data_IF_895142149341
#
_entry.id   IF_895142149341
#
_cell.length_a   1.000
_cell.length_b   1.000
_cell.length_c   1.000
_cell.angle_alpha   90.00
_cell.angle_beta   90.00
_cell.angle_gamma   90.00
#
_symmetry.space_group_name_H-M   'P 1'
#
loop_
_entity.id
_entity.type
_entity.pdbx_description
1 polymer ?
#
# COMPACT_ATOMS: atom_id res chain seq x y z
N UNK A 1 -29.20 -0.58 -6.69
CA UNK A 1 -29.07 -0.69 -5.45
C UNK A 1 -28.54 1.10 -5.37
N UNK A 2 -29.24 2.06 -4.78
CA UNK A 2 -29.15 3.62 -4.62
C UNK A 2 -27.82 3.98 -3.88
N UNK A 3 -27.51 5.03 -4.23
CA UNK A 3 -26.08 5.44 -3.56
C UNK A 3 -26.42 5.79 -2.11
N UNK A 4 -27.76 6.28 -2.09
CA UNK A 4 -28.36 6.49 -0.74
C UNK A 4 -28.69 4.80 -0.03
N UNK A 5 -29.18 4.21 -0.49
CA UNK A 5 -29.48 2.51 0.44
C UNK A 5 -27.84 2.25 1.17
N UNK A 6 -27.01 2.44 0.27
CA UNK A 6 -25.44 2.42 0.62
C UNK A 6 -24.87 3.33 1.46
N UNK A 7 -24.87 4.38 1.63
CA UNK A 7 -25.33 5.59 2.83
C UNK A 7 -25.64 5.21 3.75
N UNK A 8 -27.16 4.36 3.77
CA UNK A 8 -27.72 4.21 5.13
C UNK A 8 -27.18 3.12 5.40
N UNK A 9 -26.67 2.22 4.81
CA UNK A 9 -25.91 0.60 5.08
C UNK A 9 -24.40 1.14 5.60
N UNK A 10 -24.17 1.89 5.26
CA UNK A 10 -22.28 1.40 5.72
C UNK A 10 -21.47 2.79 6.35
N UNK A 11 -22.92 3.70 6.27
CA UNK A 11 -22.61 4.79 7.26
C UNK A 11 -21.00 5.88 6.68
N UNK A 12 -20.72 7.03 6.98
CA UNK A 12 -19.74 7.69 6.91
C UNK A 12 -18.56 7.12 7.15
N UNK A 13 -18.49 6.05 7.71
CA UNK A 13 -17.03 5.65 8.13
C UNK A 13 -16.60 4.43 7.24
N UNK A 14 -17.79 3.77 6.61
CA UNK A 14 -17.62 2.70 5.88
C UNK A 14 -16.99 3.38 4.40
N UNK A 15 -17.82 4.83 3.93
CA UNK A 15 -17.57 5.48 2.32
C UNK A 15 -16.23 5.63 2.77
N UNK A 16 -15.43 6.25 3.77
CA UNK A 16 -14.06 6.52 3.64
C UNK A 16 -13.26 5.42 3.88
N UNK A 17 -13.73 4.28 4.67
CA UNK A 17 -12.66 2.78 4.12
C UNK A 17 -12.99 2.20 2.61
N UNK A 18 -14.01 2.39 2.08
CA UNK A 18 -14.13 2.16 0.13
C UNK A 18 -13.72 3.01 -0.17
N UNK A 19 -12.64 4.29 -0.36
CA UNK A 19 -11.96 5.25 -0.50
C UNK A 19 -10.49 4.75 -0.55
N UNK A 20 -10.05 4.78 0.83
CA UNK A 20 -8.70 4.06 1.01
C UNK A 20 -8.75 3.00 0.61
N UNK A 21 -9.40 2.05 0.28
CA UNK A 21 -9.14 0.97 -0.31
C UNK A 21 -9.09 0.83 -1.84
N UNK A 22 -9.77 1.73 -2.22
CA UNK A 22 -9.30 1.85 -3.72
C UNK A 22 -8.36 2.40 -3.96
N UNK A 23 -8.14 3.53 -3.24
CA UNK A 23 -6.45 4.21 -3.34
C UNK A 23 -5.30 3.04 -2.63
N UNK A 24 -5.55 2.14 -1.80
CA UNK A 24 -4.45 1.16 -1.58
C UNK A 24 -4.41 0.38 -2.74
N UNK A 25 -5.40 -0.38 -3.29
CA UNK A 25 -5.54 -0.68 -4.11
C UNK A 25 -4.58 0.12 -5.60
N UNK A 26 -4.72 1.15 -6.03
CA UNK A 26 -4.37 1.51 -6.67
C UNK A 26 -2.83 1.51 -6.77
N UNK A 27 -2.25 2.02 -5.77
CA UNK A 27 -0.73 2.41 -5.07
C UNK A 27 -0.16 1.00 -5.48
N UNK A 28 -0.77 -0.31 -4.68
CA UNK A 28 -0.33 -1.44 -5.06
C UNK A 28 -0.36 -2.18 -6.21
N UNK A 29 -1.11 -1.97 -6.89
CA UNK A 29 -1.36 -2.71 -8.71
C UNK A 29 0.26 -1.65 -9.54
N UNK A 30 -0.40 -0.04 -9.33
CA UNK A 30 0.95 0.62 -9.56
C UNK A 30 2.31 0.63 -9.30
N UNK A 31 2.57 0.45 -8.01
CA UNK A 31 4.19 -0.27 -7.84
C UNK A 31 4.26 -1.57 -8.65
N UNK A 32 3.82 -3.12 -7.91
CA UNK A 32 3.67 -4.12 -8.92
C UNK A 32 4.17 -3.93 -10.34
N UNK A 33 2.98 -3.31 -11.13
CA UNK A 33 3.59 -3.11 -12.49
C UNK A 33 5.17 -2.66 -13.31
N UNK A 34 4.93 -0.85 -11.74
CA UNK A 34 6.31 -0.55 -11.98
C UNK A 34 7.49 -1.40 -11.22
N UNK A 35 7.52 -2.61 -10.63
CA UNK A 35 8.60 -3.65 -10.06
C UNK A 35 8.60 -4.40 -11.28
N UNK A 36 8.03 -4.78 -11.62
CA UNK A 36 7.63 -5.74 -13.25
C UNK A 36 8.08 -5.17 -14.35
N UNK A 37 8.37 -3.90 -14.37
CA UNK A 37 8.78 -3.15 -15.25
C UNK A 37 10.19 -3.07 -15.14
N UNK A 38 10.63 -2.65 -14.36
CA UNK A 38 12.19 -2.48 -13.46
C UNK A 38 13.00 -4.01 -14.11
N UNK A 39 12.35 -4.98 -13.36
CA UNK A 39 12.98 -6.23 -12.92
C UNK A 39 12.92 -6.92 -14.91
N UNK A 40 11.86 -6.89 -15.99
CA UNK A 40 12.19 -7.26 -16.69
C UNK A 40 12.79 -6.30 -18.12
N UNK A 41 13.12 -5.12 -18.03
CA UNK A 41 13.97 -4.26 -18.60
C UNK A 41 15.67 -5.39 -18.24
N UNK A 42 15.78 -4.71 -16.81
CA UNK A 42 17.41 -5.51 -16.28
C UNK A 42 17.09 -6.86 -16.76
N UNK A 43 17.13 -7.72 -16.78
CA UNK A 43 16.73 -8.67 -17.39
C UNK A 43 16.73 -9.00 -18.83
N UNK A 44 16.39 -8.14 -19.18
CA UNK A 44 16.60 -8.39 -20.83
C UNK A 44 18.04 -7.69 -21.52
N UNK A 45 18.52 -6.82 -20.95
CA UNK A 45 19.65 -6.15 -20.99
C UNK A 45 21.24 -7.29 -20.06
N UNK A 46 20.90 -7.46 -19.37
CA UNK A 46 21.87 -8.45 -18.43
C UNK A 46 22.01 -9.94 -19.34
N UNK A 47 20.83 -10.36 -19.62
CA UNK A 47 21.23 -11.54 -20.23
C UNK A 47 21.64 -11.26 -21.83
N UNK A 48 22.07 -10.73 -22.15
CA UNK A 48 23.21 -10.43 -23.17
C UNK A 48 24.58 -9.91 -22.70
N UNK A 49 24.70 -9.92 -21.55
CA UNK A 49 26.19 -9.90 -21.12
C UNK A 49 27.18 -11.19 -20.70
N UNK A 50 27.74 -11.81 -21.93
CA UNK A 50 29.13 -13.39 -21.40
C UNK A 50 29.59 -12.64 -20.58
N UNK A 51 30.57 -11.27 -20.42
CA UNK A 51 31.54 -11.01 -19.04
C UNK A 51 31.12 -9.51 -19.05
N UNK A 52 31.21 -9.49 -17.50
CA UNK A 52 31.26 -8.31 -17.07
C UNK A 52 32.08 -8.00 -16.76
N UNK A 53 32.37 -6.43 -17.22
CA UNK A 53 33.68 -5.80 -17.08
C UNK A 53 32.99 -4.65 -16.70
N UNK A 54 33.53 -3.24 -16.46
CA UNK A 54 33.60 -2.34 -15.42
C UNK A 54 33.11 -1.42 -16.93
N UNK A 55 34.29 -1.44 -17.93
CA UNK A 55 33.90 -0.82 -19.31
C UNK A 55 33.05 -0.55 -20.13
N UNK A 56 32.45 -2.09 -19.95
CA UNK A 56 31.16 -2.53 -20.75
C UNK A 56 29.89 -2.00 -19.66
N UNK A 57 30.01 -1.89 -18.25
CA UNK A 57 29.27 -1.49 -17.55
C UNK A 57 28.99 -0.31 -17.71
N UNK A 58 29.34 0.78 -17.99
CA UNK A 58 29.91 2.39 -18.34
C UNK A 58 29.22 2.23 -19.69
N UNK A 59 29.59 1.65 -20.53
CA UNK A 59 28.95 1.75 -21.69
C UNK A 59 27.35 1.77 -22.02
N UNK A 60 27.19 0.69 -21.41
CA UNK A 60 25.78 -0.14 -21.45
C UNK A 60 24.37 0.57 -20.26
N UNK A 61 25.77 1.09 -19.37
CA UNK A 61 24.46 1.80 -18.31
C UNK A 61 24.91 3.59 -18.20
N UNK A 62 25.36 3.52 -18.92
CA UNK A 62 25.65 5.21 -18.76
C UNK A 62 24.68 6.33 -19.02
N UNK A 63 23.87 6.16 -19.75
CA UNK A 63 22.69 6.97 -19.53
C UNK A 63 21.09 5.67 -19.20
N UNK A 64 21.27 4.99 -18.83
CA UNK A 64 20.08 3.79 -18.13
C UNK A 64 19.51 4.77 -16.98
N UNK A 65 18.10 4.66 -17.81
CA UNK A 65 16.85 5.04 -16.15
C UNK A 65 16.28 4.08 -15.41
N UNK A 66 17.07 2.83 -15.57
CA UNK A 66 16.52 2.03 -14.54
C UNK A 66 17.51 2.00 -13.29
N UNK A 67 16.51 1.54 -11.99
CA UNK A 67 17.03 1.76 -10.93
C UNK A 67 18.22 0.85 -11.47
N UNK A 68 18.01 -0.53 -10.77
CA UNK A 68 18.64 -1.43 -10.92
C UNK A 68 19.91 -1.46 -12.16
N UNK A 69 20.15 -1.58 -12.74
CA UNK A 69 21.09 -0.85 -14.02
C UNK A 69 21.89 0.53 -13.22
N UNK A 70 21.55 1.92 -12.78
CA UNK A 70 22.07 2.48 -11.84
C UNK A 70 22.55 2.27 -10.67
N UNK A 71 22.10 1.18 -9.60
CA UNK A 71 22.77 0.40 -8.60
C UNK A 71 23.99 -0.37 -9.65
N UNK A 72 24.11 -1.00 -10.06
CA UNK A 72 24.69 -2.08 -10.77
C UNK A 72 26.04 -1.13 -11.16
N UNK A 73 25.93 0.36 -11.71
CA UNK A 73 26.95 1.17 -12.00
C UNK A 73 27.51 1.82 -11.07
N UNK A 74 26.93 2.25 -10.06
CA UNK A 74 27.40 2.97 -9.23
C UNK A 74 28.47 2.16 -8.43
N UNK A 75 27.83 0.88 -8.54
CA UNK A 75 28.71 0.05 -7.46
C UNK A 75 30.10 -0.28 -7.95
N UNK A 76 29.76 -0.64 -9.20
CA UNK A 76 31.21 -0.53 -10.11
C UNK A 76 32.11 0.02 -10.23
N UNK A 77 31.89 1.44 -10.53
CA UNK A 77 32.61 2.50 -10.62
C UNK A 77 33.14 2.99 -9.35
N UNK A 78 32.44 2.45 -7.85
CA UNK A 78 32.69 2.93 -6.71
C UNK A 78 33.72 1.95 -5.95
N UNK A 79 33.45 1.26 -6.51
CA UNK A 79 34.58 0.11 -5.92
C UNK A 79 34.86 -1.03 -5.96
N UNK A 80 35.78 -0.17 -6.59
CA UNK A 80 36.87 -1.17 -7.54
C UNK A 80 37.85 -1.60 -6.92
N UNK A 81 38.16 -1.41 -5.56
CA UNK A 81 39.47 -2.14 -4.76
C UNK A 81 38.98 -1.83 -3.20
N UNK A 82 37.83 -1.67 -2.44
CA UNK A 82 37.84 -1.82 -0.62
C UNK A 82 35.98 -2.63 -0.69
N UNK A 83 36.36 -3.80 0.47
CA UNK A 83 35.50 -4.78 0.20
C UNK A 83 34.79 -4.25 1.47
N UNK A 84 34.80 -3.53 2.28
CA UNK A 84 34.57 -3.58 3.66
C UNK A 84 33.00 -2.85 4.01
N UNK A 85 32.57 -2.22 3.09
CA UNK A 85 31.34 -1.43 3.94
C UNK A 85 30.24 -1.19 2.02
N UNK A 86 30.56 -2.46 1.45
CA UNK A 86 29.47 -2.79 0.11
C UNK A 86 27.86 -2.99 0.43
N UNK A 87 27.89 -3.74 1.79
CA UNK A 87 26.72 -3.65 2.32
C UNK A 87 25.56 -2.17 2.34
N UNK A 88 26.36 -1.32 3.21
CA UNK A 88 25.68 -0.34 3.47
C UNK A 88 25.68 0.83 1.92
N UNK A 89 26.71 0.68 1.31
CA UNK A 89 26.28 1.71 0.12
C UNK A 89 25.39 0.54 -0.88
N UNK A 90 25.70 -0.39 -0.85
CA UNK A 90 24.20 -1.06 -1.36
C UNK A 90 22.64 -0.63 -0.89
N UNK A 91 22.39 -0.29 0.54
CA UNK A 91 21.36 -0.43 0.76
C UNK A 91 20.97 1.16 0.79
N UNK A 92 22.40 2.13 0.55
CA UNK A 92 22.12 3.35 0.49
C UNK A 92 21.47 3.73 -0.92
N UNK A 93 22.27 2.81 -2.19
CA UNK A 93 22.04 2.87 -3.50
C UNK A 93 20.66 2.74 -4.04
N UNK A 94 19.70 1.47 -3.54
CA UNK A 94 18.62 1.05 -3.00
C UNK A 94 17.56 1.84 -2.71
N UNK A 95 17.64 2.65 -0.91
CA UNK A 95 17.24 3.54 -1.12
C UNK A 95 16.66 5.19 -1.95
N UNK A 96 18.04 5.07 -2.17
CA UNK A 96 17.98 6.25 -3.04
C UNK A 96 17.17 5.97 -4.51
N UNK A 97 17.47 5.09 -5.47
CA UNK A 97 17.00 4.71 -6.48
C UNK A 97 15.33 4.09 -6.61
N UNK A 98 15.18 3.32 -5.71
CA UNK A 98 13.53 3.07 -4.99
C UNK A 98 12.74 3.92 -4.88
N UNK A 99 13.33 5.11 -4.02
CA UNK A 99 12.20 6.07 -3.45
C UNK A 99 10.95 5.90 -3.45
N UNK A 100 10.54 6.30 -4.66
CA UNK A 100 8.91 6.12 -5.36
C UNK A 100 7.91 4.86 -4.37
N UNK A 101 8.90 3.59 -4.55
CA UNK A 101 8.82 1.89 -4.06
C UNK A 101 8.63 2.56 -2.50
N UNK A 102 9.85 2.96 -1.86
CA UNK A 102 9.76 3.03 -0.47
C UNK A 102 8.92 3.96 0.22
N UNK A 103 7.82 5.39 -0.50
CA UNK A 103 7.02 5.81 -0.51
C UNK A 103 6.11 5.50 -0.73
N UNK A 104 5.47 5.02 -1.41
CA UNK A 104 4.29 3.89 -1.79
C UNK A 104 4.15 2.56 -0.49
N UNK A 105 5.36 1.46 -0.27
CA UNK A 105 5.47 1.06 0.82
C UNK A 105 4.81 1.81 2.04
N UNK A 106 5.62 2.76 2.55
CA UNK A 106 4.96 3.71 3.70
C UNK A 106 3.54 3.90 3.54
N UNK A 107 2.68 4.59 2.58
CA UNK A 107 1.50 4.77 2.62
C UNK A 107 0.91 3.52 2.70
N UNK A 108 1.16 2.60 2.10
CA UNK A 108 0.52 0.93 2.65
C UNK A 108 0.85 1.00 3.92
N UNK A 109 1.47 0.77 4.72
CA UNK A 109 1.93 0.77 5.94
C UNK A 109 0.97 1.57 7.02
N UNK A 110 0.92 2.95 6.81
CA UNK A 110 -0.25 3.78 6.96
C UNK A 110 -1.26 3.67 6.49
N UNK A 111 -2.24 2.94 5.71
CA UNK A 111 -3.45 2.50 5.19
C UNK A 111 -3.94 1.15 6.25
N UNK A 112 -2.94 0.51 6.16
CA UNK A 112 -3.28 -0.89 6.94
C UNK A 112 -3.06 -0.75 8.40
N UNK A 113 -2.14 0.10 9.27
CA UNK A 113 -2.37 0.68 10.66
C UNK A 113 -3.88 1.32 10.63
N UNK A 114 -3.86 2.06 10.09
CA UNK A 114 -5.34 3.22 10.09
C UNK A 114 -7.04 2.61 9.88
N UNK A 115 -6.98 1.41 8.68
CA UNK A 115 -8.11 1.10 8.12
C UNK A 115 -8.73 0.25 9.41
N UNK A 116 -8.16 -0.72 10.29
CA UNK A 116 -9.09 -1.39 11.47
C UNK A 116 -9.19 -0.31 12.39
N UNK A 117 -8.34 0.40 12.60
CA UNK A 117 -8.84 1.84 13.71
C UNK A 117 -10.40 2.62 13.33
N UNK A 118 -10.20 2.74 11.71
CA UNK A 118 -11.64 3.55 11.13
C UNK A 118 -13.03 2.53 10.92
N UNK A 119 -12.13 1.02 10.98
CA UNK A 119 -13.60 0.44 11.23
C UNK A 119 -13.85 0.11 12.38
N UNK A 120 -13.15 0.14 13.52
CA UNK A 120 -13.44 0.41 15.07
C UNK A 120 -14.65 1.80 15.21
N UNK A 121 -13.98 2.85 14.69
CA UNK A 121 -14.44 3.84 14.96
C UNK A 121 -16.37 4.12 14.55
N UNK A 122 -16.01 3.43 13.06
CA UNK A 122 -17.32 3.16 12.81
C UNK A 122 -18.51 2.23 13.58
N UNK A 123 -18.07 1.08 14.10
CA UNK A 123 -18.13 0.26 15.07
C UNK A 123 -19.07 1.12 16.58
N UNK A 124 -18.04 1.77 16.75
CA UNK A 124 -18.44 3.17 18.15
C UNK A 124 -19.97 3.88 17.69
N UNK A 125 -19.38 4.64 16.68
CA UNK A 125 -20.85 5.73 15.88
C UNK A 125 -21.73 4.55 16.11
N UNK A 126 -21.33 3.38 15.06
CA UNK A 126 -23.05 2.66 15.06
C UNK A 126 -23.83 2.49 16.04
N UNK A 127 -23.38 1.80 17.48
CA UNK A 127 -23.66 1.79 18.51
C UNK A 127 -24.00 3.48 19.61
N UNK A 128 -23.01 3.93 19.36
CA UNK A 128 -23.35 5.56 19.94
C UNK A 128 -25.58 5.79 19.31
N UNK A 129 -25.12 5.95 17.64
CA UNK A 129 -26.41 5.73 16.95
C UNK A 129 -27.88 4.76 17.86
N UNK A 130 -27.36 3.49 17.66
CA UNK A 130 -28.39 2.89 18.74
C UNK A 130 -28.50 3.27 19.68
N UNK A 131 -28.07 3.19 20.87
CA UNK A 131 -28.43 4.22 22.09
C UNK A 131 -28.83 5.03 21.84
N UNK A 132 -28.89 6.25 20.88
CA UNK A 132 -29.84 7.60 20.97
C UNK A 132 -30.85 7.20 20.51
N UNK A 133 -31.06 6.16 19.62
CA UNK A 133 -32.37 5.66 19.41
C UNK A 133 -33.50 4.90 20.24
N UNK A 134 -32.73 4.13 21.10
CA UNK A 134 -33.25 3.09 22.39
C UNK A 134 -33.64 4.18 23.67
N UNK A 135 -32.91 5.55 23.68
CA UNK A 135 -33.22 6.60 24.45
C UNK A 135 -34.06 7.74 24.27
N UNK A 136 -34.22 7.73 23.06
CA UNK A 136 -35.59 9.01 22.15
C UNK A 136 -36.65 7.75 22.18
N UNK A 137 -36.89 6.61 22.22
CA UNK A 137 -37.84 5.49 21.94
C UNK A 137 -38.73 5.40 23.35
N UNK A 138 -39.58 5.31 23.82
CA UNK A 138 -40.68 4.42 24.74
C UNK A 138 -40.12 2.92 24.56
N UNK A 139 -40.53 2.54 23.44
CA UNK A 139 -40.47 1.19 22.69
C UNK A 139 -39.66 0.67 21.34
N UNK A 140 -38.15 0.86 21.45
CA UNK A 140 -37.67 0.70 20.18
C UNK A 140 -37.97 -0.77 19.87
N UNK A 141 -37.58 -0.95 18.44
CA UNK A 141 -37.90 -1.70 17.20
C UNK A 141 -36.83 -2.43 17.35
N UNK A 142 -36.84 -4.15 17.93
CA UNK A 142 -35.87 -5.21 18.07
C UNK A 142 -35.01 -4.78 16.45
N UNK A 143 -35.83 -4.92 15.40
CA UNK A 143 -35.44 -5.16 13.77
C UNK A 143 -34.30 -3.96 13.60
N UNK A 144 -34.36 -2.69 13.99
CA UNK A 144 -34.09 -1.16 13.49
C UNK A 144 -32.42 -1.39 14.65
N UNK A 145 -32.90 -2.07 16.15
CA UNK A 145 -31.43 -2.21 17.09
C UNK A 145 -30.14 -2.94 15.89
N UNK A 146 -31.37 -4.01 15.99
CA UNK A 146 -30.36 -5.13 14.80
C UNK A 146 -29.83 -4.97 13.63
N UNK A 147 -30.52 -4.00 12.98
CA UNK A 147 -29.66 -2.84 11.54
C UNK A 147 -28.81 -2.00 11.96
N UNK A 148 -28.82 -1.46 13.22
CA UNK A 148 -27.86 -0.72 13.53
C UNK A 148 -26.05 -1.37 13.89
N UNK A 149 -26.82 -2.50 14.90
CA UNK A 149 -25.49 -3.26 15.12
C UNK A 149 -24.51 -3.98 13.80
N UNK A 150 -25.42 -4.57 12.61
CA UNK A 150 -25.36 -5.05 11.79
C UNK A 150 -23.97 -3.85 11.17
N UNK A 151 -24.86 -3.02 10.77
CA UNK A 151 -24.25 -1.77 10.19
C UNK A 151 -22.65 -1.55 10.72
N UNK A 152 -22.46 -1.39 12.56
CA UNK A 152 -21.85 -1.18 12.77
C UNK A 152 -20.33 -2.28 12.91
N UNK A 153 -20.89 -3.99 12.75
CA UNK A 153 -19.68 -4.78 12.27
C UNK A 153 -19.13 -5.11 11.12
N UNK A 154 -20.09 -4.71 9.90
CA UNK A 154 -19.60 -4.33 8.75
C UNK A 154 -18.47 -3.93 8.47
N UNK A 155 -18.48 -2.30 9.29
CA UNK A 155 -17.41 -1.20 8.88
C UNK A 155 -16.00 -1.87 9.82
N UNK A 156 -15.59 -2.88 10.42
CA UNK A 156 -14.99 -3.52 11.05
C UNK A 156 -14.17 -4.30 10.17
N UNK A 157 -15.27 -5.53 9.60
CA UNK A 157 -14.65 -6.03 8.76
C UNK A 157 -14.13 -5.52 7.41
N UNK A 158 -14.88 -4.31 6.88
CA UNK A 158 -14.20 -3.76 5.71
C UNK A 158 -12.77 -3.03 6.11
N UNK A 159 -12.90 -2.39 7.06
CA UNK A 159 -11.56 -1.91 7.69
C UNK A 159 -10.54 -2.83 7.63
N UNK A 160 -10.43 -4.43 8.12
CA UNK A 160 -9.90 -5.64 7.98
C UNK A 160 -9.54 -5.93 6.62
N UNK A 161 -10.26 -6.15 5.89
CA UNK A 161 -10.22 -6.44 4.19
C UNK A 161 -9.12 -5.38 3.80
N UNK A 162 -9.26 -4.17 4.13
CA UNK A 162 -8.90 -3.07 3.53
C UNK A 162 -7.17 -3.09 4.04
N UNK A 163 -7.25 -3.65 5.47
CA UNK A 163 -5.83 -3.77 6.10
C UNK A 163 -5.17 -4.81 5.73
N UNK A 164 -5.70 -5.87 5.36
CA UNK A 164 -4.93 -7.47 5.65
C UNK A 164 -3.49 -7.21 4.33
N UNK A 165 -4.56 -6.90 3.27
CA UNK A 165 -3.72 -6.56 1.46
C UNK A 165 -2.75 -5.47 1.80
N UNK A 166 -2.82 -4.36 2.49
CA UNK A 166 -2.51 -3.35 2.45
C UNK A 166 -0.51 -3.73 3.23
N UNK A 167 -0.88 -4.50 4.10
CA UNK A 167 0.04 -4.83 4.97
C UNK A 167 1.16 -6.34 3.80
N UNK A 168 0.83 -6.43 3.20
CA UNK A 168 1.85 -8.05 2.50
C UNK A 168 1.86 -7.51 0.86
#
# INVERSE_FOLDING_TARGET
MDFKEIYNLIGFAGIALVIIGVFALYITVWNFLYLRGVLSRFKKHFRGMDKVTPERIRRYFGESTNPLECIVRDIVMTHGAHSDDIRAEVAYLFHKHFKPVNNALTWLKLISAVSPLLGLLGTVIGMVTVFRTISENVSPDPTMLAGGIWTALITTVMGLVVAIPALM
#
